data_IF_720900540182
#
_entry.id   IF_720900540182
#
_cell.length_a   1.000
_cell.length_b   1.000
_cell.length_c   1.000
_cell.angle_alpha   90.00
_cell.angle_beta   90.00
_cell.angle_gamma   90.00
#
_symmetry.space_group_name_H-M   'P 1'
#
loop_
_entity.id
_entity.type
_entity.pdbx_description
1 polymer ?
#
# COMPACT_ATOMS: atom_id res chain seq x y z
N UNK A 1 -5.94 12.58 8.39
CA UNK A 1 -4.13 12.15 8.24
C UNK A 1 -3.49 13.16 7.22
N UNK A 2 -2.23 12.80 6.88
CA UNK A 2 -1.38 13.34 5.81
C UNK A 2 -1.00 12.19 5.40
N UNK A 3 -1.34 11.77 4.05
CA UNK A 3 -0.85 10.76 3.45
C UNK A 3 0.98 11.36 2.75
N UNK A 4 1.53 10.67 2.81
CA UNK A 4 2.91 10.71 2.82
C UNK A 4 2.84 10.40 0.89
N UNK A 5 3.93 11.31 0.50
CA UNK A 5 4.22 11.17 -1.16
C UNK A 5 5.03 9.48 -1.60
N UNK A 6 5.68 9.11 -0.72
CA UNK A 6 6.10 7.68 -0.58
C UNK A 6 5.11 6.27 -1.01
N UNK A 7 4.14 6.96 0.05
CA UNK A 7 2.39 6.00 0.08
C UNK A 7 2.17 5.55 -1.33
N UNK A 8 1.83 6.71 -1.94
CA UNK A 8 1.26 6.70 -4.07
C UNK A 8 2.23 6.20 -4.32
N UNK A 9 3.48 6.53 -4.42
CA UNK A 9 4.28 5.67 -5.18
C UNK A 9 4.62 4.53 -4.67
N UNK A 10 4.68 3.61 -3.95
CA UNK A 10 4.28 2.18 -3.54
C UNK A 10 3.12 2.04 -4.42
N UNK A 11 1.90 2.29 -4.07
CA UNK A 11 0.57 2.46 -4.42
C UNK A 11 0.78 1.97 -6.08
N UNK A 12 1.35 2.71 -6.91
CA UNK A 12 0.85 2.85 -8.19
C UNK A 12 1.25 1.20 -8.87
N UNK A 13 2.44 0.53 -7.90
CA UNK A 13 2.89 -0.82 -8.56
C UNK A 13 2.00 -2.07 -7.98
N UNK A 14 0.91 -1.75 -7.54
CA UNK A 14 -0.23 -2.70 -7.12
C UNK A 14 -1.25 -2.49 -8.16
N UNK A 15 -1.09 -1.57 -9.25
CA UNK A 15 -2.13 -1.36 -10.18
C UNK A 15 -2.34 -2.44 -11.04
N UNK A 16 -3.32 -3.36 -11.27
CA UNK A 16 -3.73 -4.43 -12.09
C UNK A 16 -2.73 -4.49 -13.45
N UNK A 17 -3.32 -3.52 -13.92
CA UNK A 17 -2.70 -2.78 -14.99
C UNK A 17 -1.47 -2.84 -15.84
N UNK A 18 -0.68 -2.58 -14.40
CA UNK A 18 0.71 -2.68 -13.97
C UNK A 18 1.29 -4.16 -14.12
N UNK A 19 0.75 -4.98 -13.11
CA UNK A 19 0.62 -6.40 -12.62
C UNK A 19 0.67 -7.39 -14.09
N UNK A 20 -0.25 -6.93 -14.55
CA UNK A 20 -0.48 -7.81 -15.66
C UNK A 20 0.03 -7.69 -16.80
N UNK A 21 0.90 -6.49 -16.95
CA UNK A 21 2.38 -6.69 -18.19
C UNK A 21 3.45 -6.81 -17.75
N UNK A 22 3.32 -7.27 -16.42
CA UNK A 22 4.97 -7.60 -15.92
C UNK A 22 5.25 -8.90 -15.80
N UNK A 23 5.98 -9.65 -16.65
CA UNK A 23 6.37 -10.81 -16.51
C UNK A 23 7.30 -11.80 -15.28
N UNK A 24 7.69 -11.15 -14.94
CA UNK A 24 8.25 -10.77 -13.69
C UNK A 24 7.90 -11.18 -11.95
N UNK A 25 6.44 -11.02 -12.10
CA UNK A 25 5.75 -10.45 -10.73
C UNK A 25 5.20 -12.23 -10.15
N UNK A 26 6.51 -12.95 -9.95
CA UNK A 26 5.90 -13.36 -8.57
C UNK A 26 5.17 -13.06 -7.84
N UNK A 27 5.37 -12.26 -7.36
CA UNK A 27 4.96 -11.19 -5.78
C UNK A 27 4.85 -10.17 -6.04
N UNK A 28 3.80 -9.83 -6.02
CA UNK A 28 2.95 -8.14 -6.10
C UNK A 28 3.75 -7.38 -5.16
N UNK A 29 3.69 -7.88 -3.98
CA UNK A 29 4.39 -6.93 -2.93
C UNK A 29 5.95 -7.02 -2.99
N UNK A 30 6.88 -7.79 -3.12
CA UNK A 30 8.44 -7.90 -3.36
C UNK A 30 8.23 -6.87 -4.65
N UNK A 31 7.18 -6.86 -6.19
CA UNK A 31 7.67 -6.44 -6.96
C UNK A 31 7.86 -4.71 -6.57
N UNK A 32 6.53 -4.59 -6.16
CA UNK A 32 6.57 -2.82 -5.52
C UNK A 32 7.69 -2.49 -4.52
N UNK A 33 7.94 -3.04 -3.42
CA UNK A 33 8.59 -2.99 -2.55
C UNK A 33 10.09 -2.58 -3.34
N UNK A 34 10.37 -3.04 -4.57
CA UNK A 34 11.61 -3.26 -5.10
C UNK A 34 11.46 -1.67 -5.83
N UNK A 35 10.48 -1.17 -6.20
CA UNK A 35 10.49 0.22 -6.79
C UNK A 35 10.64 1.49 -6.12
N UNK A 36 10.72 1.18 -4.39
CA UNK A 36 10.82 2.56 -3.46
C UNK A 36 11.93 1.95 -2.51
N UNK A 37 13.06 2.98 -2.50
CA UNK A 37 13.92 3.11 -1.79
C UNK A 37 13.75 2.12 -0.39
N UNK A 38 15.55 2.12 0.22
CA UNK A 38 14.66 1.56 1.54
C UNK A 38 14.35 2.57 2.60
N UNK A 39 14.47 3.52 2.33
CA UNK A 39 14.48 5.26 3.60
C UNK A 39 12.89 5.44 3.14
N UNK A 40 12.28 4.94 1.83
CA UNK A 40 10.67 5.28 1.62
C UNK A 40 9.82 4.25 2.52
N UNK A 41 10.68 2.84 2.11
CA UNK A 41 10.26 2.11 2.84
C UNK A 41 9.69 2.38 4.54
N UNK A 42 10.78 2.79 5.05
CA UNK A 42 10.03 2.87 6.66
C UNK A 42 9.93 4.36 6.86
N UNK A 43 9.33 4.89 5.53
CA UNK A 43 8.55 6.20 5.42
C UNK A 43 7.46 5.77 5.55
N UNK A 44 6.72 4.68 4.66
CA UNK A 44 5.59 4.22 4.49
C UNK A 44 5.12 2.95 5.76
N UNK A 45 6.00 2.43 6.38
CA UNK A 45 5.87 1.41 7.24
C UNK A 45 5.29 2.20 8.51
N UNK A 46 5.80 3.62 9.08
CA UNK A 46 5.21 4.06 9.96
C UNK A 46 3.81 4.74 9.74
N UNK A 47 3.72 5.16 8.97
CA UNK A 47 2.55 5.61 8.26
C UNK A 47 1.45 4.46 8.12
N UNK A 48 1.97 3.08 7.45
CA UNK A 48 0.69 2.46 7.88
C UNK A 48 0.37 1.72 9.23
N UNK A 49 1.64 2.08 10.40
CA UNK A 49 1.41 1.20 11.10
C UNK A 49 0.61 2.75 11.90
N UNK A 50 0.40 4.29 11.58
CA UNK A 50 -0.12 4.69 11.88
C UNK A 50 -1.83 4.59 11.88
N UNK A 51 -1.81 4.47 10.37
CA UNK A 51 -3.31 4.18 9.87
C UNK A 51 -3.37 3.15 10.88
N UNK A 52 -3.76 2.02 10.87
CA UNK A 52 -3.94 0.84 11.35
C UNK A 52 -3.87 0.91 13.06
N UNK A 53 -3.41 1.76 13.77
CA UNK A 53 -3.53 2.03 15.06
C UNK A 53 -4.50 3.27 15.46
N UNK A 54 -4.50 3.87 14.46
CA UNK A 54 -5.40 5.75 14.64
C UNK A 54 -6.76 5.79 13.79
N UNK A 55 -6.84 4.49 12.46
CA UNK A 55 -7.88 5.00 11.59
C UNK A 55 -9.13 3.59 11.98
N UNK A 56 -9.97 4.14 12.93
CA UNK A 56 -11.10 3.00 12.64
C UNK A 56 -12.16 2.98 11.37
N UNK A 57 -12.41 4.13 11.01
CA UNK A 57 -13.33 4.81 10.58
C UNK A 57 -12.87 3.64 8.68
N UNK A 58 -14.00 3.58 8.09
CA UNK A 58 -13.92 2.97 6.43
C UNK A 58 -13.99 3.80 5.97
N UNK A 59 -14.58 5.05 5.76
CA UNK A 59 -14.61 6.05 4.61
C UNK A 59 -13.34 6.42 4.86
N UNK A 60 -12.26 7.01 6.15
CA UNK A 60 -11.11 7.46 5.86
C UNK A 60 -10.06 6.16 5.58
N UNK A 61 -10.25 4.81 5.87
CA UNK A 61 -9.79 3.95 5.25
C UNK A 61 -9.61 3.65 3.99
N UNK A 62 -10.41 4.31 2.90
CA UNK A 62 -11.25 3.85 2.20
C UNK A 62 -10.39 4.93 1.34
N UNK A 63 -10.01 6.20 1.38
CA UNK A 63 -9.51 7.62 1.42
C UNK A 63 -8.41 7.47 0.94
N UNK A 64 -7.99 6.97 2.16
CA UNK A 64 -6.13 6.95 2.31
C UNK A 64 -6.47 6.18 1.43
N UNK A 65 -6.47 4.71 1.02
CA UNK A 65 -6.19 3.91 -0.21
C UNK A 65 -6.42 4.55 -1.53
N UNK A 66 -7.58 5.52 -1.77
CA UNK A 66 -7.89 5.86 -2.89
C UNK A 66 -6.96 7.14 -3.29
N UNK A 67 -6.78 7.73 -2.33
CA UNK A 67 -5.77 8.52 -2.02
C UNK A 67 -3.96 8.25 -2.93
N UNK A 68 -3.70 7.19 -2.69
CA UNK A 68 -2.43 6.28 -2.93
C UNK A 68 -2.97 6.14 -4.78
N UNK A 69 -3.33 6.96 -5.56
CA UNK A 69 -3.92 6.16 -6.89
C UNK A 69 -3.68 4.85 -7.42
N UNK A 70 -4.02 4.02 -6.55
CA UNK A 70 -3.70 2.60 -7.25
C UNK A 70 -5.44 2.24 -7.42
N UNK A 71 -5.92 1.71 -8.57
CA UNK A 71 -6.95 0.90 -9.46
C UNK A 71 -6.77 -0.62 -8.48
N UNK A 72 -6.20 -1.31 -7.39
CA UNK A 72 -6.86 -2.29 -6.96
C UNK A 72 -8.39 -1.70 -5.88
N UNK A 73 -8.84 -2.91 -5.85
CA UNK A 73 -10.48 -2.48 -5.60
C UNK A 73 -10.57 -3.66 -4.36
N UNK A 74 -10.82 -3.46 -2.99
CA UNK A 74 -10.83 -4.02 -2.01
C UNK A 74 -12.87 -4.36 -1.78
N UNK A 75 -13.15 -5.49 -1.44
CA UNK A 75 -14.76 -5.60 -1.71
C UNK A 75 -14.83 -5.16 0.18
N UNK A 76 -13.94 -4.53 1.39
CA UNK A 76 -14.30 -4.81 2.70
C UNK A 76 -13.10 -3.76 2.92
N UNK A 77 -13.27 -3.24 3.96
CA UNK A 77 -11.92 -2.69 4.83
C UNK A 77 -11.00 -4.02 5.55
N UNK A 78 -11.70 -4.86 5.59
CA UNK A 78 -10.10 -5.81 6.21
C UNK A 78 -9.55 -6.39 5.37
N UNK A 79 -10.35 -6.22 3.66
CA UNK A 79 -8.81 -6.42 2.81
C UNK A 79 -8.21 -5.35 3.11
N UNK A 80 -8.34 -3.86 2.86
CA UNK A 80 -7.67 -3.43 3.01
C UNK A 80 -6.41 -3.42 3.96
N UNK A 81 -6.78 -3.58 5.37
CA UNK A 81 -6.09 -3.98 6.56
C UNK A 81 -5.19 -4.52 6.71
N UNK A 82 -6.00 -5.83 5.72
CA UNK A 82 -4.44 -7.70 5.62
C UNK A 82 -3.89 -6.74 4.69
N UNK A 83 -4.02 -6.28 3.71
CA UNK A 83 -2.86 -5.50 2.61
C UNK A 83 -1.75 -4.75 3.57
N UNK A 84 -2.46 -3.62 4.08
CA UNK A 84 -1.56 -2.80 4.40
C UNK A 84 -0.85 -3.80 5.49
N UNK A 85 -1.25 -4.83 6.60
CA UNK A 85 -0.53 -5.49 7.27
C UNK A 85 0.78 -6.46 6.63
N UNK A 86 0.74 -6.56 5.33
CA UNK A 86 1.29 -7.48 4.71
C UNK A 86 2.40 -6.52 4.58
N UNK A 87 1.95 -5.11 3.79
CA UNK A 87 3.17 -4.42 3.20
C UNK A 87 4.18 -3.84 4.53
N UNK A 88 3.36 -3.95 5.65
CA UNK A 88 4.26 -4.12 7.12
C UNK A 88 5.48 -5.06 7.05
N UNK A 89 4.72 -5.97 7.01
CA UNK A 89 5.43 -7.57 7.46
C UNK A 89 6.49 -7.53 6.35
N UNK A 90 6.47 -7.21 5.25
CA UNK A 90 7.61 -7.27 4.58
C UNK A 90 8.68 -6.30 4.28
N UNK A 91 8.87 -5.10 4.75
CA UNK A 91 9.27 -4.05 5.10
C UNK A 91 10.55 -4.71 6.56
N UNK A 92 9.77 -5.28 7.52
CA UNK A 92 10.69 -5.44 8.43
C UNK A 92 11.95 -7.21 8.14
#
# INVERSE_FOLDING_TARGET
>A
MKIPPEFPELCVWFDPQILAVSPEVEDEFDFALKHVTPQQQQVIKHFILDVLENVHDSKELNRIWQGANSNTRFDSDDGIRMYLEEIVRRID
#
